data_IF_129287862499
#
_entry.id   IF_129287862499
#
_cell.length_a   1.000
_cell.length_b   1.000
_cell.length_c   1.000
_cell.angle_alpha   90.00
_cell.angle_beta   90.00
_cell.angle_gamma   90.00
#
_symmetry.space_group_name_H-M   'P 1'
#
loop_
_entity.id
_entity.type
_entity.pdbx_description
1 polymer ?
#
# COMPACT_ATOMS: atom_id res chain seq x y z
N UNK A 1 2.31 30.50 68.36
CA UNK A 1 3.81 29.81 68.26
C UNK A 1 3.71 29.59 66.82
N UNK A 2 4.99 29.45 66.43
CA UNK A 2 5.65 29.50 64.63
C UNK A 2 5.56 27.71 64.02
N UNK A 3 5.33 26.93 65.33
CA UNK A 3 5.15 25.65 65.08
C UNK A 3 3.54 25.46 64.65
N UNK A 4 2.38 26.13 64.98
CA UNK A 4 1.40 26.28 64.92
C UNK A 4 1.17 26.33 63.21
N UNK A 5 1.87 27.80 62.79
CA UNK A 5 1.85 28.30 61.74
C UNK A 5 2.63 27.53 60.68
N UNK A 6 3.32 26.44 60.77
CA UNK A 6 4.29 25.37 60.16
C UNK A 6 3.54 24.11 59.71
N UNK A 7 2.90 23.91 61.09
CA UNK A 7 1.45 22.84 60.81
C UNK A 7 0.76 23.74 60.21
N UNK A 8 -0.08 24.29 59.83
CA UNK A 8 -1.07 24.40 58.83
C UNK A 8 -0.30 24.82 57.77
N UNK A 9 0.55 25.49 57.18
CA UNK A 9 1.67 25.68 55.40
C UNK A 9 1.37 23.89 55.56
N UNK A 10 2.35 23.26 56.46
CA UNK A 10 2.07 21.67 55.01
C UNK A 10 1.26 21.02 55.87
N UNK A 11 0.32 21.22 56.16
CA UNK A 11 -1.48 20.47 56.08
C UNK A 11 -2.11 20.91 54.72
N UNK A 12 -1.73 22.04 54.53
CA UNK A 12 -2.03 22.60 53.16
C UNK A 12 -1.26 22.44 51.91
N UNK A 13 -0.05 22.13 52.04
CA UNK A 13 1.45 21.77 51.34
C UNK A 13 0.67 20.04 50.66
N UNK A 14 0.70 19.13 51.85
CA UNK A 14 -0.28 18.13 51.67
C UNK A 14 -1.32 18.23 50.78
N UNK A 15 -2.21 18.57 51.47
CA UNK A 15 -3.66 18.64 50.21
C UNK A 15 -3.59 19.06 48.39
N UNK A 16 -2.60 20.07 48.60
CA UNK A 16 -2.51 20.42 46.92
C UNK A 16 -1.64 19.19 46.40
N UNK A 17 -0.26 18.28 47.20
CA UNK A 17 0.09 17.16 46.75
C UNK A 17 -0.98 16.31 46.69
N UNK A 18 -2.09 16.18 47.23
CA UNK A 18 -3.07 14.55 47.11
C UNK A 18 -3.72 15.18 46.33
N UNK A 19 -4.20 16.35 45.57
CA UNK A 19 -4.85 16.91 44.64
C UNK A 19 -4.30 16.62 43.45
N UNK A 20 -2.79 17.43 43.30
CA UNK A 20 -1.67 17.35 42.24
C UNK A 20 -1.78 15.85 41.79
N UNK A 21 -1.72 14.62 42.43
CA UNK A 21 -1.60 13.12 42.71
C UNK A 21 -3.21 12.61 41.91
N UNK A 22 -3.98 12.82 42.65
CA UNK A 22 -5.42 12.53 41.44
C UNK A 22 -5.69 12.87 40.63
N UNK A 23 -5.18 14.07 40.14
CA UNK A 23 -5.41 14.83 38.45
C UNK A 23 -4.25 14.15 37.58
N UNK A 24 -2.74 13.69 38.30
CA UNK A 24 -2.14 12.92 37.54
C UNK A 24 -2.89 11.29 37.20
N UNK A 25 -3.46 11.36 38.22
CA UNK A 25 -3.91 9.69 38.04
C UNK A 25 -4.74 9.52 36.72
N UNK A 26 -5.82 10.75 37.54
CA UNK A 26 -6.62 10.91 35.76
C UNK A 26 -6.10 10.50 33.89
N UNK A 27 -5.24 12.13 34.55
CA UNK A 27 -4.32 12.06 33.30
C UNK A 27 -3.93 10.97 32.53
N UNK A 28 -3.04 10.17 33.70
CA UNK A 28 -1.98 8.76 32.97
C UNK A 28 -3.41 7.42 32.58
N UNK A 29 -4.70 7.76 33.30
CA UNK A 29 -6.01 6.59 32.78
C UNK A 29 -6.53 7.54 31.63
N UNK A 30 -6.64 8.25 31.17
CA UNK A 30 -6.73 9.38 29.92
C UNK A 30 -5.73 8.70 28.86
N UNK A 31 -4.14 9.30 28.74
CA UNK A 31 -3.33 8.49 28.28
C UNK A 31 -3.58 7.10 27.50
N UNK A 32 -3.70 6.31 28.75
CA UNK A 32 -3.99 4.57 28.48
C UNK A 32 -5.34 4.40 27.03
N UNK A 33 -5.92 5.11 28.20
CA UNK A 33 -7.45 4.94 27.03
C UNK A 33 -7.24 5.42 25.75
N UNK A 34 -7.01 6.47 25.47
CA UNK A 34 -6.51 7.01 24.42
C UNK A 34 -5.96 6.12 23.22
N UNK A 35 -4.81 5.92 23.96
CA UNK A 35 -3.68 4.90 23.53
C UNK A 35 -4.24 3.81 22.63
N UNK A 36 -4.86 2.83 23.63
CA UNK A 36 -6.07 1.86 23.28
C UNK A 36 -6.86 2.05 22.31
N UNK A 37 -7.52 3.38 22.49
CA UNK A 37 -8.32 3.36 21.32
C UNK A 37 -7.87 3.73 19.95
N UNK A 38 -6.14 4.31 19.87
CA UNK A 38 -6.08 4.54 18.57
C UNK A 38 -4.84 3.69 17.98
N UNK A 39 -4.70 2.15 18.99
CA UNK A 39 -4.35 1.26 18.63
C UNK A 39 -5.75 0.20 17.74
N UNK A 40 -6.84 -0.09 18.27
CA UNK A 40 -7.64 -0.13 17.70
C UNK A 40 -8.26 0.16 16.41
N UNK A 41 -8.77 1.20 16.73
CA UNK A 41 -8.74 2.08 15.30
C UNK A 41 -7.91 1.52 14.12
N UNK A 42 -6.55 2.02 14.57
CA UNK A 42 -5.40 1.80 13.30
C UNK A 42 -5.33 0.22 12.58
N UNK A 43 -5.69 -0.87 14.13
CA UNK A 43 -6.28 -2.25 13.10
C UNK A 43 -6.93 -2.51 12.32
N UNK A 44 -8.60 -1.67 12.76
CA UNK A 44 -9.64 -1.94 11.98
C UNK A 44 -9.07 -1.35 10.80
N UNK A 45 -8.51 -0.06 10.58
CA UNK A 45 -7.68 0.28 9.65
C UNK A 45 -7.60 0.02 8.36
N UNK A 46 -6.40 -0.82 8.65
CA UNK A 46 -5.15 -1.64 8.53
C UNK A 46 -6.20 -3.04 7.83
N UNK A 47 -7.06 -3.51 8.82
CA UNK A 47 -8.18 -4.36 8.23
C UNK A 47 -8.44 -4.14 7.61
N UNK A 48 -9.52 -3.32 7.06
CA UNK A 48 -10.24 -2.66 5.76
C UNK A 48 -9.24 -2.46 4.74
N UNK A 49 -8.53 -1.81 4.83
CA UNK A 49 -7.51 -2.11 3.75
C UNK A 49 -7.21 -3.21 2.93
N UNK A 50 -6.81 -4.16 3.65
CA UNK A 50 -6.14 -5.68 3.44
C UNK A 50 -7.30 -6.13 2.53
N UNK A 51 -8.42 -6.57 3.51
CA UNK A 51 -9.80 -7.10 3.13
C UNK A 51 -10.32 -6.52 1.48
N UNK A 52 -10.05 -4.96 1.20
CA UNK A 52 -10.57 -4.07 -0.26
C UNK A 52 -9.65 -4.97 -1.30
N UNK A 53 -7.77 -4.55 -0.50
CA UNK A 53 -7.16 -5.45 -1.77
C UNK A 53 -7.29 -6.54 -1.89
N UNK A 54 -8.06 -7.71 -1.42
CA UNK A 54 -7.93 -9.18 -1.17
C UNK A 54 -9.00 -9.08 -2.25
N UNK A 55 -10.46 -8.36 -2.42
CA UNK A 55 -10.98 -8.14 -3.10
C UNK A 55 -10.48 -8.16 -4.54
N UNK A 56 -9.52 -7.00 -4.62
CA UNK A 56 -9.38 -6.22 -5.84
C UNK A 56 -8.41 -7.54 -6.46
N UNK A 57 -7.69 -7.99 -5.86
CA UNK A 57 -6.32 -9.21 -6.15
C UNK A 57 -7.80 -10.57 -6.88
N UNK A 58 -8.88 -11.03 -5.89
CA UNK A 58 -9.61 -11.54 -7.23
C UNK A 58 -10.21 -10.96 -7.59
N UNK A 59 -10.93 -9.99 -7.93
CA UNK A 59 -11.15 -9.18 -9.57
C UNK A 59 -10.47 -9.44 -10.71
N UNK A 60 -9.11 -9.19 -10.39
CA UNK A 60 -7.98 -9.27 -11.06
C UNK A 60 -8.20 -10.66 -11.51
N UNK A 61 -7.95 -11.73 -11.07
CA UNK A 61 -7.87 -12.83 -11.04
C UNK A 61 -8.81 -13.78 -11.95
N UNK A 62 -9.71 -13.78 -11.78
CA UNK A 62 -11.13 -13.65 -12.18
C UNK A 62 -11.20 -12.89 -13.64
N UNK A 63 -11.28 -11.73 -13.79
CA UNK A 63 -10.87 -11.58 -15.01
C UNK A 63 -10.06 -12.00 -15.82
N UNK A 64 -8.72 -12.25 -15.71
CA UNK A 64 -7.59 -12.70 -15.85
C UNK A 64 -8.00 -14.38 -16.83
N UNK A 65 -9.00 -15.37 -15.78
CA UNK A 65 -9.34 -16.29 -16.20
C UNK A 65 -10.65 -16.34 -16.85
N UNK A 66 -11.12 -15.28 -17.15
CA UNK A 66 -12.18 -15.51 -17.97
C UNK A 66 -11.87 -15.42 -19.48
N UNK A 67 -10.98 -14.11 -19.60
CA UNK A 67 -10.21 -14.05 -20.75
C UNK A 67 -9.80 -15.54 -21.97
N UNK A 68 -8.90 -16.31 -20.69
CA UNK A 68 -7.82 -17.27 -20.76
C UNK A 68 -9.09 -18.11 -21.36
N UNK A 69 -9.96 -18.43 -20.83
CA UNK A 69 -11.13 -19.37 -21.09
C UNK A 69 -11.63 -18.75 -22.75
N UNK A 70 -12.19 -17.68 -22.44
CA UNK A 70 -12.84 -17.24 -24.18
C UNK A 70 -11.97 -17.34 -24.96
N UNK A 71 -10.77 -17.01 -25.16
CA UNK A 71 -9.48 -17.06 -26.32
C UNK A 71 -9.49 -18.68 -26.59
N UNK A 72 -9.72 -19.22 -25.16
CA UNK A 72 -9.44 -21.11 -25.46
C UNK A 72 -10.33 -21.60 -26.51
N UNK A 73 -11.91 -21.20 -25.55
CA UNK A 73 -13.08 -21.78 -26.60
C UNK A 73 -12.89 -21.16 -27.93
N UNK A 74 -12.50 -19.90 -28.42
CA UNK A 74 -12.36 -19.44 -29.70
C UNK A 74 -11.34 -20.20 -30.73
N UNK A 75 -10.25 -20.75 -30.09
CA UNK A 75 -9.52 -21.17 -30.40
C UNK A 75 -9.55 -23.20 -30.85
N UNK A 76 -10.39 -23.23 -29.68
CA UNK A 76 -10.91 -24.67 -29.94
C UNK A 76 -11.85 -24.84 -31.27
N UNK A 77 -13.02 -23.89 -31.51
CA UNK A 77 -13.93 -23.88 -32.83
C UNK A 77 -13.23 -23.62 -33.85
N UNK A 78 -11.99 -22.44 -33.62
CA UNK A 78 -11.37 -22.63 -35.17
C UNK A 78 -10.58 -23.66 -35.43
N UNK A 79 -10.05 -24.17 -34.87
CA UNK A 79 -9.61 -26.15 -35.00
C UNK A 79 -9.77 -26.57 -35.29
N UNK A 80 -11.55 -27.20 -34.79
CA UNK A 80 -12.92 -27.86 -35.70
C UNK A 80 -13.07 -27.83 -36.50
N UNK A 81 -12.92 -26.23 -36.74
CA UNK A 81 -13.52 -25.78 -38.55
C UNK A 81 -11.93 -26.44 -39.19
N UNK A 82 -11.32 -26.13 -38.84
CA UNK A 82 -9.85 -26.13 -39.89
C UNK A 82 -9.63 -27.64 -39.95
N UNK A 83 -10.12 -28.62 -38.62
CA UNK A 83 -10.15 -29.98 -39.10
C UNK A 83 -11.02 -30.49 -40.05
N UNK A 84 -12.12 -30.31 -39.47
CA UNK A 84 -12.94 -30.37 -40.73
C UNK A 84 -13.28 -29.56 -42.30
N UNK A 85 -12.46 -28.69 -42.41
CA UNK A 85 -12.23 -28.51 -43.55
C UNK A 85 -11.14 -29.20 -44.19
N UNK A 86 -10.08 -29.50 -43.43
CA UNK A 86 -9.15 -30.59 -44.00
C UNK A 86 -9.45 -32.14 -44.61
N UNK A 87 -10.53 -32.53 -43.52
CA UNK A 87 -10.93 -34.06 -44.00
C UNK A 87 -12.15 -33.98 -45.41
N UNK A 88 -12.70 -32.63 -45.35
CA UNK A 88 -13.40 -32.38 -46.43
C UNK A 88 -12.78 -32.22 -48.06
N UNK A 89 -11.60 -31.36 -47.49
CA UNK A 89 -10.74 -31.33 -48.83
C UNK A 89 -10.02 -32.62 -48.46
N UNK A 90 -9.91 -33.47 -48.04
CA UNK A 90 -8.80 -35.18 -48.05
C UNK A 90 -10.51 -35.44 -49.13
N UNK A 91 -11.42 -35.80 -48.70
CA UNK A 91 -12.38 -36.60 -49.48
C UNK A 91 -12.71 -35.99 -50.95
N UNK A 92 -12.68 -34.48 -51.27
CA UNK A 92 -12.69 -34.20 -52.57
C UNK A 92 -11.35 -34.74 -53.40
N UNK A 93 -10.11 -34.48 -52.61
CA UNK A 93 -9.11 -35.41 -53.28
C UNK A 93 -9.09 -36.54 -53.94
N UNK A 94 -9.92 -37.24 -53.26
CA UNK A 94 -9.75 -39.28 -53.17
C UNK A 94 -11.12 -38.73 -53.98
N UNK A 95 -12.19 -38.25 -54.45
CA UNK A 95 -13.32 -38.61 -54.94
C UNK A 95 -12.47 -38.44 -57.16
N UNK A 96 -11.94 -36.77 -56.91
CA UNK A 96 -11.04 -36.33 -57.91
C UNK A 96 -10.11 -37.42 -58.50
N UNK A 97 -8.79 -37.84 -57.84
CA UNK A 97 -8.39 -39.09 -57.89
C UNK A 97 -9.30 -40.31 -58.66
N UNK A 98 -10.29 -40.53 -57.96
CA UNK A 98 -10.92 -41.54 -58.78
C UNK A 98 -11.67 -41.28 -59.85
N UNK A 99 -11.86 -40.01 -60.00
CA UNK A 99 -12.64 -39.63 -61.43
C UNK A 99 -11.52 -39.33 -62.67
N UNK A 100 -10.24 -39.42 -62.01
CA UNK A 100 -9.05 -39.23 -63.14
C UNK A 100 -8.64 -40.86 -63.82
N UNK A 101 -9.78 -41.40 -63.18
CA UNK A 101 -8.89 -42.96 -63.40
C UNK A 101 -10.52 -43.57 -64.46
N UNK A 102 -11.27 -42.71 -64.82
CA UNK A 102 -12.92 -42.61 -65.69
C UNK A 102 -12.87 -42.75 -66.64
N UNK A 103 -12.48 -43.83 -67.24
CA UNK A 103 -12.48 -43.94 -69.30
C UNK A 103 -13.97 -43.62 -69.86
N UNK A 104 -14.68 -43.66 -69.16
CA UNK A 104 -16.41 -43.43 -69.79
C UNK A 104 -16.30 -41.37 -69.81
N UNK A 105 -16.15 -41.33 -70.73
CA UNK A 105 -16.48 -40.03 -71.05
C UNK A 105 -17.89 -39.46 -70.03
N UNK A 106 -18.66 -39.93 -70.35
CA UNK A 106 -20.07 -39.61 -70.21
C UNK A 106 -20.34 -39.65 -68.44
N UNK A 107 -19.65 -40.75 -68.03
CA UNK A 107 -19.52 -40.45 -66.47
C UNK A 107 -18.54 -39.43 -66.14
N UNK A 108 -17.79 -39.18 -66.69
CA UNK A 108 -16.63 -38.30 -66.45
C UNK A 108 -17.17 -36.63 -66.09
N UNK A 109 -18.23 -36.51 -67.58
CA UNK A 109 -18.85 -35.21 -67.19
C UNK A 109 -19.46 -34.82 -66.35
N UNK A 110 -20.34 -35.95 -66.18
CA UNK A 110 -21.68 -35.89 -65.42
C UNK A 110 -20.87 -35.83 -63.37
N UNK A 111 -19.84 -36.39 -63.34
CA UNK A 111 -19.17 -36.37 -61.58
C UNK A 111 -18.75 -35.48 -61.29
N UNK A 112 -18.15 -35.07 -62.82
CA UNK A 112 -17.03 -33.35 -62.37
C UNK A 112 -18.08 -32.32 -62.42
N UNK A 113 -19.27 -31.86 -63.41
CA UNK A 113 -20.39 -31.31 -63.05
C UNK A 113 -20.92 -31.37 -61.54
N UNK A 114 -21.23 -32.55 -60.82
CA UNK A 114 -21.68 -32.63 -59.24
C UNK A 114 -20.31 -32.05 -58.72
N UNK A 115 -19.10 -32.22 -58.69
CA UNK A 115 -17.92 -32.02 -57.96
C UNK A 115 -17.76 -30.25 -57.86
N UNK A 116 -17.43 -29.52 -58.96
CA UNK A 116 -17.67 -28.12 -59.20
C UNK A 116 -19.47 -27.43 -58.65
N UNK A 117 -20.15 -28.01 -58.45
CA UNK A 117 -21.34 -27.63 -57.38
C UNK A 117 -21.20 -27.44 -56.18
N UNK A 118 -20.10 -28.54 -56.08
CA UNK A 118 -20.04 -28.84 -54.18
C UNK A 118 -18.74 -27.78 -53.44
N UNK A 119 -18.37 -26.81 -54.70
CA UNK A 119 -16.89 -26.02 -54.24
C UNK A 119 -17.08 -24.68 -53.75
N UNK A 120 -18.58 -24.34 -52.45
CA UNK A 120 -19.36 -23.31 -52.15
C UNK A 120 -18.45 -22.77 -51.19
N UNK A 121 -17.18 -23.44 -50.55
CA UNK A 121 -16.53 -22.82 -49.58
C UNK A 121 -15.02 -22.20 -49.84
N UNK A 122 -14.84 -21.48 -50.61
CA UNK A 122 -13.48 -20.95 -51.24
C UNK A 122 -13.27 -19.92 -50.24
N UNK A 123 -13.94 -19.44 -49.43
CA UNK A 123 -14.16 -18.04 -48.04
C UNK A 123 -13.55 -18.51 -47.29
N UNK A 124 -13.00 -19.30 -47.20
CA UNK A 124 -11.98 -19.64 -45.30
C UNK A 124 -11.30 -17.81 -44.57
N UNK A 125 -12.05 -17.15 -44.15
CA UNK A 125 -10.93 -16.22 -43.13
C UNK A 125 -9.74 -16.96 -43.04
N UNK A 126 -8.57 -15.60 -43.58
CA UNK A 126 -7.03 -16.29 -43.00
C UNK A 126 -6.94 -16.16 -41.37
N UNK A 127 -6.45 -17.19 -40.96
CA UNK A 127 -6.79 -17.12 -39.28
C UNK A 127 -5.09 -16.36 -39.31
N UNK A 128 -5.20 -15.53 -38.16
CA UNK A 128 -3.56 -15.16 -38.03
C UNK A 128 -3.35 -15.32 -35.97
N UNK A 129 -2.26 -16.03 -36.12
CA UNK A 129 -2.14 -16.80 -34.90
C UNK A 129 -1.18 -15.13 -34.47
N UNK A 130 -1.77 -14.49 -32.97
CA UNK A 130 -1.13 -13.57 -32.39
C UNK A 130 -0.43 -14.23 -30.87
N UNK A 131 0.84 -14.53 -31.30
CA UNK A 131 1.38 -14.75 -29.87
C UNK A 131 2.22 -14.06 -28.38
N UNK A 132 2.15 -12.81 -29.51
CA UNK A 132 3.47 -12.00 -28.59
C UNK A 132 1.64 -10.86 -27.69
N UNK A 133 2.29 -10.45 -26.12
CA UNK A 133 1.43 -9.99 -25.45
C UNK A 133 0.50 -10.50 -24.43
N UNK A 134 0.65 -11.72 -24.61
CA UNK A 134 -0.97 -12.28 -23.63
C UNK A 134 -0.57 -11.59 -22.25
N UNK A 135 -1.30 -10.53 -21.48
CA UNK A 135 -1.55 -10.71 -20.37
C UNK A 135 -0.09 -9.50 -19.69
N UNK A 136 1.10 -9.24 -21.09
CA UNK A 136 2.10 -8.41 -20.42
C UNK A 136 1.66 -6.97 -19.77
N UNK A 137 0.49 -6.69 -20.51
CA UNK A 137 -0.50 -4.99 -20.04
C UNK A 137 -0.70 -5.20 -18.29
N UNK A 138 -1.36 -6.39 -18.35
CA UNK A 138 -1.72 -6.70 -17.04
C UNK A 138 -0.70 -6.26 -15.91
N UNK A 139 0.04 -7.03 -16.20
CA UNK A 139 1.42 -7.19 -15.14
C UNK A 139 2.10 -6.17 -14.82
N UNK A 140 1.96 -5.10 -16.35
CA UNK A 140 2.63 -3.69 -16.19
C UNK A 140 1.64 -3.09 -15.60
N UNK A 141 0.29 -2.82 -15.58
CA UNK A 141 -0.49 -2.07 -14.98
C UNK A 141 -0.34 -2.32 -13.59
N UNK A 142 -0.12 -3.51 -13.17
CA UNK A 142 -0.24 -4.15 -11.76
C UNK A 142 1.27 -3.47 -10.61
N UNK A 143 2.33 -3.62 -11.85
CA UNK A 143 3.89 -3.00 -11.06
C UNK A 143 3.61 -1.55 -11.05
N UNK A 144 2.92 -0.64 -11.92
CA UNK A 144 2.16 0.49 -11.87
C UNK A 144 1.85 1.08 -10.84
N UNK A 145 0.77 0.30 -10.40
CA UNK A 145 0.17 0.25 -9.28
C UNK A 145 0.94 0.09 -8.16
N UNK A 146 1.87 -1.23 -8.19
CA UNK A 146 2.46 -1.45 -7.01
C UNK A 146 3.22 -0.30 -6.44
N UNK A 147 3.92 0.52 -7.76
CA UNK A 147 5.02 1.48 -7.55
C UNK A 147 4.31 2.65 -6.44
N UNK A 148 3.27 2.87 -7.34
CA UNK A 148 2.64 4.36 -6.91
C UNK A 148 1.73 3.81 -5.59
N UNK A 149 1.25 2.88 -5.05
CA UNK A 149 1.11 2.73 -3.63
C UNK A 149 2.45 2.69 -2.34
N UNK A 150 3.21 2.05 -2.80
CA UNK A 150 4.19 2.42 -2.32
C UNK A 150 5.23 3.48 -2.10
N UNK A 151 5.12 3.96 -3.17
CA UNK A 151 5.30 5.67 -3.36
C UNK A 151 4.07 6.72 -2.16
N UNK A 152 2.94 6.41 -1.96
CA UNK A 152 1.77 7.49 -1.33
C UNK A 152 2.17 6.99 0.05
N UNK A 153 2.14 5.45 0.25
CA UNK A 153 2.06 5.01 1.81
C UNK A 153 3.63 5.53 2.34
N UNK A 154 4.92 5.56 1.51
CA UNK A 154 5.74 6.36 1.97
C UNK A 154 5.68 7.53 2.61
N UNK A 155 4.52 8.74 2.25
CA UNK A 155 4.67 10.13 1.95
C UNK A 155 3.76 10.43 3.12
N UNK A 156 2.45 9.54 3.66
CA UNK A 156 1.43 9.49 4.34
C UNK A 156 2.56 9.03 5.59
N UNK A 157 2.60 7.71 5.77
CA UNK A 157 3.42 6.95 7.28
C UNK A 157 4.36 8.22 7.70
N UNK A 158 5.26 8.87 7.20
CA UNK A 158 5.95 9.86 7.63
C UNK A 158 5.11 10.73 8.37
N UNK A 159 3.80 11.21 8.37
CA UNK A 159 3.27 12.19 9.04
C UNK A 159 2.59 11.39 10.15
N UNK A 160 2.91 10.42 10.07
CA UNK A 160 1.93 9.61 11.67
C UNK A 160 3.02 9.95 12.69
N UNK A 161 4.05 9.51 12.77
CA UNK A 161 5.23 9.79 14.23
C UNK A 161 5.23 11.28 14.41
N UNK A 162 5.25 12.35 13.67
CA UNK A 162 4.53 13.50 14.04
C UNK A 162 3.47 13.94 15.05
N UNK A 163 2.81 13.12 14.30
CA UNK A 163 1.10 13.30 15.32
C UNK A 163 0.81 12.67 16.38
N UNK A 164 1.51 11.77 16.35
CA UNK A 164 1.86 10.95 17.79
C UNK A 164 2.78 11.26 18.68
N UNK A 165 3.83 12.35 18.44
CA UNK A 165 4.66 13.04 19.49
C UNK A 165 4.28 13.93 20.03
N UNK A 166 3.18 14.77 19.22
CA UNK A 166 2.38 16.43 19.35
C UNK A 166 1.70 16.20 20.92
N UNK A 167 1.64 15.10 21.49
CA UNK A 167 1.02 14.96 22.61
C UNK A 167 1.57 14.36 23.51
N UNK A 168 2.50 15.82 24.51
CA UNK A 168 3.05 16.08 25.77
C UNK A 168 1.36 16.50 26.64
N UNK A 169 0.70 15.97 27.45
CA UNK A 169 0.23 16.14 28.11
C UNK A 169 0.60 16.21 29.59
N UNK A 170 1.54 16.06 30.13
CA UNK A 170 2.24 16.22 30.94
C UNK A 170 3.76 17.38 30.87
N UNK A 171 3.93 18.49 31.29
CA UNK A 171 4.61 19.25 31.64
C UNK A 171 4.66 19.58 33.04
N UNK A 172 6.22 19.80 33.34
CA UNK A 172 6.38 20.05 34.37
C UNK A 172 5.91 21.22 34.98
N UNK A 173 5.67 21.85 36.03
CA UNK A 173 5.01 22.38 36.27
C UNK A 173 6.20 24.31 35.77
N UNK A 174 5.80 25.05 35.53
CA UNK A 174 6.94 26.31 35.40
C UNK A 174 7.32 26.91 37.13
N UNK A 175 8.53 27.13 37.42
CA UNK A 175 8.99 27.70 39.24
C UNK A 175 8.21 28.89 38.72
N UNK A 176 7.29 29.20 40.17
CA UNK A 176 6.83 30.02 40.56
C UNK A 176 7.20 31.12 41.92
N UNK A 177 8.14 30.06 42.73
CA UNK A 177 8.49 30.87 43.83
C UNK A 177 10.21 30.95 43.83
N UNK A 178 11.02 32.28 44.15
CA UNK A 178 12.36 31.84 44.00
C UNK A 178 12.78 30.32 44.74
N UNK A 179 12.46 29.50 45.54
CA UNK A 179 12.62 28.31 46.43
C UNK A 179 12.44 27.35 45.27
N UNK A 180 11.45 27.05 44.63
CA UNK A 180 11.71 26.29 43.06
C UNK A 180 12.46 26.97 41.66
N UNK A 181 12.73 28.10 41.96
CA UNK A 181 13.94 28.16 40.86
C UNK A 181 15.56 27.99 41.40
N UNK A 182 15.81 27.96 42.82
CA UNK A 182 16.68 27.35 43.16
C UNK A 182 16.89 25.81 43.20
N UNK A 183 15.95 25.21 43.26
CA UNK A 183 16.38 23.48 42.63
C UNK A 183 16.95 23.64 41.26
N UNK A 184 17.51 24.52 40.29
CA UNK A 184 17.85 24.59 39.28
C UNK A 184 19.08 25.52 39.49
N UNK A 185 19.73 25.60 40.64
CA UNK A 185 20.50 26.52 40.34
C UNK A 185 22.06 25.66 40.10
N UNK A 186 22.64 26.38 39.43
CA UNK A 186 24.42 26.07 39.27
C UNK A 186 25.27 26.73 39.27
N UNK A 187 26.26 26.65 39.96
CA UNK A 187 27.49 27.55 40.18
C UNK A 187 27.73 28.01 38.69
N UNK A 188 27.74 28.87 38.19
CA UNK A 188 27.80 29.53 36.96
C UNK A 188 29.54 29.83 37.11
N UNK A 189 30.63 29.93 36.42
CA UNK A 189 31.58 30.35 36.00
C UNK A 189 31.78 30.97 34.91
N UNK A 190 32.58 32.01 34.75
CA UNK A 190 33.03 32.71 33.54
C UNK A 190 34.05 32.12 32.96
N UNK A 191 34.15 31.53 31.24
CA UNK A 191 35.29 30.98 30.86
C UNK A 191 36.28 32.13 30.65
N UNK A 192 37.55 32.07 30.93
CA UNK A 192 38.59 32.71 30.94
C UNK A 192 38.69 33.09 29.70
N UNK A 193 39.02 32.09 28.94
CA UNK A 193 39.44 32.19 27.20
C UNK A 193 38.40 32.66 26.32
N UNK A 194 37.22 33.46 26.95
CA UNK A 194 36.31 34.52 26.34
C UNK A 194 36.20 35.43 26.49
N UNK A 195 36.71 35.77 27.44
CA UNK A 195 37.13 37.41 28.17
C UNK A 195 37.31 38.26 27.68
N UNK A 196 37.07 39.39 26.97
CA UNK A 196 37.38 40.83 26.38
C UNK A 196 38.64 41.05 27.47
N UNK A 197 39.18 41.71 26.54
CA UNK A 197 40.82 42.05 26.62
C UNK A 197 40.42 43.37 27.75
N UNK A 198 39.84 44.06 28.09
CA UNK A 198 39.19 45.26 28.80
C UNK A 198 38.45 44.84 30.28
N UNK A 199 38.44 43.52 30.43
CA UNK A 199 37.46 42.71 31.48
C UNK A 199 38.08 42.10 32.24
N UNK A 200 38.03 42.22 33.66
CA UNK A 200 38.77 41.52 34.64
C UNK A 200 38.01 40.35 35.12
N UNK A 201 38.32 39.39 35.43
CA UNK A 201 37.58 38.21 36.19
C UNK A 201 37.82 37.90 37.74
N UNK A 202 37.62 38.09 38.71
CA UNK A 202 37.59 37.95 40.12
C UNK A 202 36.57 37.08 40.95
N UNK A 203 36.80 36.67 41.94
CA UNK A 203 36.18 35.76 42.70
C UNK A 203 36.16 34.22 41.98
N UNK A 204 37.20 33.80 41.64
CA UNK A 204 36.83 32.33 40.80
C UNK A 204 36.24 32.30 39.96
N UNK A 205 36.00 33.20 38.95
CA UNK A 205 35.60 33.83 37.72
C UNK A 205 34.17 33.85 37.89
N UNK A 206 33.55 34.11 38.98
CA UNK A 206 32.21 34.22 39.35
C UNK A 206 31.91 36.44 39.23
N UNK A 207 33.04 37.33 39.27
CA UNK A 207 32.41 38.53 39.24
C UNK A 207 33.27 38.58 37.90
N UNK A 208 32.53 40.10 37.21
CA UNK A 208 33.57 40.90 36.27
C UNK A 208 33.22 42.07 36.31
N UNK A 209 34.48 43.09 36.50
CA UNK A 209 34.92 44.48 36.14
C UNK A 209 35.71 44.92 34.91
N UNK A 210 35.17 46.28 34.69
CA UNK A 210 35.82 46.87 33.78
C UNK A 210 37.20 47.39 33.92
#
# INVERSE_FOLDING_TARGET
SELKEEQMKSQQRIQEKQKKVQELKQAVNTIKLSAQTAVEDSERIFTELISSMEKKRSEVTELIRAQEKAELSRAERLLEQLEQEIADLQRRLTELEQLSHTHDHIQFLKSLQSLSVSSGREDSPSITVNQHLLFDGVRKSLSDLKKRLEEFCQEEFLKIPRRAAAVQMILPSEPKSREDFLHYFCDLTLDPKTVHSNLILSEKNRAVTY
#
